data_IF_305902161136
#
_entry.id   IF_305902161136
#
_cell.length_a   1.000
_cell.length_b   1.000
_cell.length_c   1.000
_cell.angle_alpha   90.00
_cell.angle_beta   90.00
_cell.angle_gamma   90.00
#
_symmetry.space_group_name_H-M   'P 1'
#
loop_
_entity.id
_entity.type
_entity.pdbx_description
1 polymer ?
#
# COMPACT_ATOMS: atom_id res chain seq x y z
N UNK A 1 -13.98 36.26 -26.92
CA UNK A 1 -14.34 35.05 -25.96
C UNK A 1 -15.35 35.58 -24.73
N UNK A 2 -16.21 35.16 -24.71
CA UNK A 2 -17.05 35.73 -23.47
C UNK A 2 -16.89 35.43 -22.07
N UNK A 3 -16.36 36.07 -21.23
CA UNK A 3 -16.43 35.11 -19.90
C UNK A 3 -17.50 34.69 -19.01
N UNK A 4 -17.44 33.87 -18.30
CA UNK A 4 -18.87 33.92 -17.91
C UNK A 4 -19.13 34.20 -16.69
N UNK A 5 -19.93 34.75 -16.01
CA UNK A 5 -20.37 35.42 -15.04
C UNK A 5 -20.36 34.50 -14.12
N UNK A 6 -19.70 33.32 -13.48
CA UNK A 6 -19.78 32.75 -12.37
C UNK A 6 -18.49 31.53 -12.62
N UNK A 7 -17.81 31.73 -14.16
CA UNK A 7 -17.41 30.24 -14.10
C UNK A 7 -15.31 31.15 -14.50
N UNK A 8 -14.55 29.74 -13.44
CA UNK A 8 -13.21 30.44 -13.94
C UNK A 8 -12.61 29.10 -15.56
N UNK A 9 -11.95 29.39 -16.02
CA UNK A 9 -11.66 28.56 -17.32
C UNK A 9 -10.48 28.39 -16.45
N UNK A 10 -10.50 26.66 -16.83
CA UNK A 10 -9.20 26.08 -16.29
C UNK A 10 -7.72 26.55 -17.48
N UNK A 11 -7.19 26.87 -16.89
CA UNK A 11 -5.68 26.93 -17.32
C UNK A 11 -5.45 25.03 -17.92
N UNK A 12 -4.49 24.97 -19.39
CA UNK A 12 -4.04 24.14 -19.51
C UNK A 12 -3.06 23.57 -18.14
N UNK A 13 -2.57 24.06 -17.23
CA UNK A 13 -1.66 23.66 -16.89
C UNK A 13 -2.40 23.06 -15.27
N UNK A 14 -3.49 23.83 -15.08
CA UNK A 14 -4.46 23.63 -13.80
C UNK A 14 -5.30 21.60 -14.47
N UNK A 15 -6.06 22.01 -16.14
CA UNK A 15 -5.80 21.11 -16.58
C UNK A 15 -5.37 19.69 -16.59
N UNK A 16 -3.94 19.82 -17.01
CA UNK A 16 -2.92 18.33 -17.22
C UNK A 16 -2.48 17.93 -15.59
N UNK A 17 -1.94 19.18 -15.02
CA UNK A 17 -0.62 19.03 -14.17
C UNK A 17 -1.21 19.23 -12.57
N UNK A 18 -1.45 20.64 -12.32
CA UNK A 18 -2.09 20.86 -10.97
C UNK A 18 -3.63 21.27 -10.91
N UNK A 19 -4.61 19.65 -11.21
CA UNK A 19 -6.03 20.22 -10.54
C UNK A 19 -6.62 20.98 -9.93
N UNK A 20 -7.05 22.03 -9.54
CA UNK A 20 -7.81 22.56 -8.22
C UNK A 20 -8.74 21.67 -7.26
N UNK A 21 -9.27 21.02 -8.35
CA UNK A 21 -10.52 19.74 -7.98
C UNK A 21 -9.48 18.95 -7.40
N UNK A 22 -10.02 18.53 -5.79
CA UNK A 22 -9.83 17.54 -4.75
C UNK A 22 -10.92 16.75 -4.53
N UNK A 23 -10.64 15.29 -5.17
CA UNK A 23 -11.29 13.72 -4.49
C UNK A 23 -10.88 13.86 -3.08
N UNK A 24 -12.19 13.69 -2.42
CA UNK A 24 -11.80 13.26 -0.98
C UNK A 24 -12.10 11.18 -1.45
N UNK A 25 -11.40 11.14 -1.10
CA UNK A 25 -10.98 9.55 -0.80
C UNK A 25 -10.32 9.16 0.20
N UNK A 26 -10.31 7.84 0.76
CA UNK A 26 -9.78 6.98 1.55
C UNK A 26 -8.66 6.85 1.52
N UNK A 27 -8.33 6.88 -0.70
CA UNK A 27 -6.88 6.69 -0.78
C UNK A 27 -6.87 5.06 -1.06
N UNK A 28 -5.64 4.59 -0.88
CA UNK A 28 -5.69 3.31 -0.94
C UNK A 28 -5.50 2.87 0.72
N UNK A 29 -6.72 1.79 0.55
CA UNK A 29 -7.04 0.62 1.84
C UNK A 29 -6.60 -0.36 1.79
N UNK A 30 -6.46 -1.35 2.57
CA UNK A 30 -6.62 -2.61 2.69
C UNK A 30 -7.38 -2.99 3.91
N UNK A 31 -7.95 -4.09 3.34
CA UNK A 31 -9.64 -4.72 4.09
C UNK A 31 -8.30 -5.97 5.27
N UNK A 32 -8.61 -5.55 6.22
CA UNK A 32 -8.26 -6.73 7.38
C UNK A 32 -9.01 -8.21 7.48
N UNK A 33 -8.64 -9.22 7.43
CA UNK A 33 -9.09 -10.49 6.93
C UNK A 33 -9.88 -10.78 8.17
N UNK A 34 -11.41 -11.38 7.92
CA UNK A 34 -12.25 -11.44 9.17
C UNK A 34 -12.60 -10.25 10.06
N UNK A 35 -12.26 -8.69 10.02
CA UNK A 35 -12.16 -8.06 11.09
C UNK A 35 -13.21 -6.71 10.47
N UNK A 36 -14.10 -6.14 10.28
CA UNK A 36 -15.11 -4.85 10.35
C UNK A 36 -13.58 -3.65 10.12
N UNK A 37 -12.57 -3.88 9.15
CA UNK A 37 -11.64 -2.92 9.79
C UNK A 37 -10.88 -2.94 8.40
N UNK A 38 -10.11 -1.72 8.03
CA UNK A 38 -9.06 -1.43 7.03
C UNK A 38 -7.74 -0.88 7.47
N UNK A 39 -6.57 -1.45 7.17
CA UNK A 39 -5.51 -0.33 6.95
C UNK A 39 -5.35 0.83 6.30
N UNK A 40 -4.89 1.73 6.54
CA UNK A 40 -4.08 2.98 5.82
C UNK A 40 -3.11 3.26 5.94
N UNK A 41 -2.69 3.92 5.54
CA UNK A 41 -0.87 4.41 5.42
C UNK A 41 -1.17 5.80 5.74
N UNK A 42 -0.27 6.20 6.95
CA UNK A 42 0.07 7.47 7.23
C UNK A 42 0.41 8.47 6.11
N UNK A 43 -0.13 10.05 6.07
CA UNK A 43 0.34 10.80 5.41
C UNK A 43 1.91 11.80 5.68
N UNK A 44 2.89 12.19 4.67
CA UNK A 44 3.64 13.17 5.11
C UNK A 44 5.12 12.44 6.01
N UNK A 45 5.10 12.95 7.24
CA UNK A 45 6.24 12.15 8.49
C UNK A 45 5.94 11.11 9.00
N UNK A 46 4.84 10.41 8.69
CA UNK A 46 3.98 9.23 9.73
C UNK A 46 4.13 8.15 8.06
N UNK A 47 4.39 8.57 7.07
CA UNK A 47 4.25 7.32 5.98
C UNK A 47 5.13 6.34 5.69
N UNK A 48 5.56 6.03 6.85
CA UNK A 48 6.42 4.69 7.57
C UNK A 48 5.12 4.15 8.33
N UNK A 49 3.77 4.64 9.39
CA UNK A 49 3.25 4.16 9.90
C UNK A 49 2.03 3.39 8.81
N UNK A 50 1.66 2.65 9.65
CA UNK A 50 0.07 2.15 9.28
C UNK A 50 -0.71 1.77 10.63
N UNK A 51 -1.86 2.63 9.93
CA UNK A 51 -3.21 2.25 11.39
C UNK A 51 -4.01 1.44 10.96
N UNK A 52 -4.80 0.69 11.69
CA UNK A 52 -5.88 -0.20 11.97
C UNK A 52 -7.35 0.77 11.72
N UNK A 53 -8.10 1.27 11.15
CA UNK A 53 -9.03 1.62 11.50
C UNK A 53 -10.27 1.00 11.79
N UNK A 54 -10.85 0.69 12.64
CA UNK A 54 -11.89 -0.20 12.94
C UNK A 54 -13.54 0.56 13.52
N UNK A 55 -14.37 0.47 12.41
CA UNK A 55 -15.47 0.43 11.98
C UNK A 55 -16.68 0.69 12.84
N UNK A 56 -16.66 -0.78 13.67
CA UNK A 56 -17.73 -0.49 14.75
C UNK A 56 -17.43 0.55 15.78
N UNK A 57 -16.09 0.03 16.30
CA UNK A 57 -15.30 1.05 17.81
C UNK A 57 -15.29 2.21 17.48
N UNK A 58 -15.30 2.51 16.33
CA UNK A 58 -14.99 3.85 15.30
C UNK A 58 -13.21 4.51 16.13
N UNK A 59 -12.42 3.39 16.08
CA UNK A 59 -10.91 3.62 16.44
C UNK A 59 -10.18 3.46 15.78
N UNK A 60 -9.07 4.20 16.01
CA UNK A 60 -7.80 4.56 14.92
C UNK A 60 -6.38 3.94 15.72
N UNK A 61 -6.17 2.76 15.58
CA UNK A 61 -4.64 2.02 16.24
C UNK A 61 -3.35 2.18 15.52
N UNK A 62 -2.35 2.34 15.70
CA UNK A 62 -0.96 1.90 15.10
C UNK A 62 -0.66 0.35 14.83
N UNK A 63 -1.08 0.12 13.45
CA UNK A 63 -0.64 -1.70 13.24
C UNK A 63 0.40 -2.13 12.66
N UNK A 64 1.27 -1.37 12.25
CA UNK A 64 2.89 -1.27 11.86
C UNK A 64 3.47 0.20 12.13
N UNK A 65 4.40 -0.05 12.50
CA UNK A 65 5.32 1.11 13.09
C UNK A 65 6.54 0.61 12.48
N UNK A 66 7.24 2.25 12.19
CA UNK A 66 8.87 2.11 10.88
C UNK A 66 9.55 1.16 11.34
N UNK A 67 9.85 0.19 12.69
CA UNK A 67 10.56 -0.64 12.72
C UNK A 67 10.20 -2.28 12.21
N UNK A 68 8.82 -2.50 11.90
CA UNK A 68 8.64 -3.95 11.14
C UNK A 68 8.78 -3.59 9.59
N UNK A 69 8.91 -2.39 9.32
CA UNK A 69 9.37 -2.34 7.84
C UNK A 69 10.93 -2.03 7.50
N UNK A 70 11.67 -2.63 8.25
CA UNK A 70 12.88 -1.89 8.28
C UNK A 70 13.62 -3.32 7.37
N UNK A 71 14.24 -3.01 6.16
CA UNK A 71 14.98 -4.44 5.91
C UNK A 71 16.47 -4.04 5.88
N UNK A 72 17.83 -4.40 6.92
CA UNK A 72 18.90 -4.25 6.65
C UNK A 72 19.03 -2.44 7.04
N UNK A 73 18.60 -2.32 7.59
CA UNK A 73 18.65 -0.49 8.29
C UNK A 73 18.18 0.45 6.53
N UNK A 74 17.62 -0.22 5.84
CA UNK A 74 16.70 0.37 4.76
C UNK A 74 15.26 0.60 5.14
N UNK A 75 14.30 1.35 5.52
CA UNK A 75 12.92 1.85 5.78
C UNK A 75 12.69 1.47 4.12
N UNK A 76 11.52 0.28 3.93
CA UNK A 76 10.91 -0.56 2.87
C UNK A 76 9.73 0.72 2.91
N UNK A 77 10.02 0.94 1.54
CA UNK A 77 8.48 2.40 0.67
C UNK A 77 7.52 1.24 -0.24
N UNK A 78 6.51 0.87 0.69
CA UNK A 78 5.83 -0.18 0.55
C UNK A 78 4.93 0.49 -0.60
N UNK A 79 4.86 -0.49 -1.92
CA UNK A 79 3.60 0.04 -2.87
C UNK A 79 2.35 -0.75 -2.98
N UNK A 80 2.70 -1.73 -2.43
CA UNK A 80 1.47 -2.77 -2.05
C UNK A 80 1.65 -3.79 -0.94
N UNK A 81 0.75 -3.71 -0.01
CA UNK A 81 0.54 -4.65 1.02
C UNK A 81 -0.60 -5.30 0.75
N UNK A 82 -0.88 -6.73 0.96
CA UNK A 82 -1.54 -7.86 0.95
C UNK A 82 -2.08 -8.73 2.46
N UNK A 83 -2.68 -9.08 2.63
CA UNK A 83 -2.66 -10.07 3.68
C UNK A 83 -3.09 -11.27 3.27
N UNK A 84 -2.58 -12.25 3.81
CA UNK A 84 -2.58 -13.71 3.50
C UNK A 84 -3.71 -13.93 4.18
N UNK A 85 -4.44 -15.09 3.66
CA UNK A 85 -6.41 -15.31 3.98
C UNK A 85 -6.32 -15.85 5.05
N UNK A 86 -5.16 -16.04 6.08
CA UNK A 86 -5.22 -16.23 7.62
C UNK A 86 -5.26 -15.31 8.41
N UNK A 87 -5.02 -14.08 8.11
CA UNK A 87 -4.54 -12.66 8.29
C UNK A 87 -2.95 -12.65 8.88
N UNK A 88 -2.39 -13.70 9.42
CA UNK A 88 -0.85 -13.77 10.17
C UNK A 88 -0.04 -13.67 9.54
N UNK A 89 -0.09 -13.15 8.14
CA UNK A 89 1.31 -12.67 7.28
C UNK A 89 0.72 -11.57 6.21
N UNK A 90 1.69 -10.76 5.97
CA UNK A 90 1.61 -9.81 4.96
C UNK A 90 2.41 -10.16 3.70
N UNK A 91 2.20 -9.88 2.51
CA UNK A 91 3.16 -9.46 1.39
C UNK A 91 3.02 -8.21 1.10
N UNK A 92 4.16 -7.90 1.07
CA UNK A 92 4.66 -6.47 1.10
C UNK A 92 5.85 -5.90 -0.61
N UNK A 93 5.11 -5.18 -1.19
CA UNK A 93 5.73 -5.16 -2.51
C UNK A 93 6.53 -3.37 -2.24
N UNK A 94 7.86 -3.68 -2.94
CA UNK A 94 8.73 -2.43 -2.70
C UNK A 94 8.80 -2.62 -4.50
N UNK A 95 9.98 -1.22 -4.77
CA UNK A 95 10.57 -0.93 -5.85
C UNK A 95 9.82 -1.11 -7.24
N UNK A 96 8.77 -1.26 -7.38
CA UNK A 96 7.60 -1.39 -8.79
C UNK A 96 8.09 -0.88 -9.70
N UNK A 97 8.59 -1.87 -10.56
CA UNK A 97 9.05 -0.73 -12.17
C UNK A 97 8.00 -1.42 -13.12
N UNK A 98 7.13 -0.38 -14.03
CA UNK A 98 5.94 -0.65 -14.77
C UNK A 98 6.49 -1.05 -16.29
N UNK A 99 5.76 -2.14 -17.08
CA UNK A 99 6.22 -2.64 -17.92
C UNK A 99 5.02 -2.50 -18.96
N UNK A 100 4.14 -2.39 -18.49
CA UNK A 100 2.66 -2.28 -19.38
C UNK A 100 1.07 -1.27 -18.37
N UNK A 101 0.21 -1.38 -18.79
CA UNK A 101 -0.81 -1.16 -18.10
C UNK A 101 -0.82 -1.94 -16.24
N UNK A 102 -0.75 -3.08 -16.54
CA UNK A 102 -0.92 -3.42 -15.52
C UNK A 102 0.20 -4.23 -14.77
N UNK A 103 0.93 -5.01 -15.37
CA UNK A 103 2.44 -5.90 -15.51
C UNK A 103 3.50 -4.83 -15.04
N UNK A 104 3.90 -5.18 -13.72
CA UNK A 104 5.34 -4.55 -13.32
C UNK A 104 6.25 -6.11 -12.52
N UNK A 105 7.80 -5.44 -12.91
CA UNK A 105 8.29 -5.84 -11.92
C UNK A 105 8.72 -5.53 -10.87
N UNK A 106 8.79 -6.59 -9.60
CA UNK A 106 8.59 -5.62 -8.31
C UNK A 106 9.82 -6.47 -7.23
N UNK A 107 9.93 -5.80 -5.85
CA UNK A 107 10.78 -6.39 -4.98
C UNK A 107 9.63 -7.30 -4.03
N UNK A 108 9.57 -8.15 -3.64
CA UNK A 108 8.60 -8.47 -2.69
C UNK A 108 8.87 -9.15 -1.06
N UNK A 109 8.37 -8.93 0.24
CA UNK A 109 8.71 -9.28 0.94
C UNK A 109 7.63 -9.89 1.59
N UNK A 110 8.07 -10.48 2.68
CA UNK A 110 6.61 -11.31 3.76
C UNK A 110 6.82 -10.59 5.12
N UNK A 111 5.90 -10.12 6.01
CA UNK A 111 6.13 -9.71 7.25
C UNK A 111 5.06 -10.56 8.09
N UNK A 112 5.87 -12.02 8.54
CA UNK A 112 5.37 -12.45 9.38
C UNK A 112 4.84 -11.76 10.60
N UNK A 113 3.24 -11.69 11.61
CA UNK A 113 2.64 -10.66 12.14
C UNK A 113 3.07 -11.34 13.64
N UNK A 114 2.97 -12.51 13.74
CA UNK A 114 3.19 -13.56 14.94
C UNK A 114 4.30 -13.41 15.43
N UNK A 115 5.79 -13.51 14.22
CA UNK A 115 6.84 -13.89 14.54
C UNK A 115 7.38 -12.60 14.86
N UNK A 116 6.89 -11.51 13.68
CA UNK A 116 7.46 -10.00 14.11
C UNK A 116 8.83 -9.96 12.98
N UNK A 117 8.56 -10.72 12.13
CA UNK A 117 9.75 -10.81 11.49
C UNK A 117 9.33 -10.81 10.07
N UNK A 118 10.37 -10.02 8.98
CA UNK A 118 10.40 -9.35 7.84
C UNK A 118 11.35 -10.92 6.85
N UNK A 119 10.90 -11.05 5.88
CA UNK A 119 11.66 -11.82 5.19
C UNK A 119 11.46 -11.52 3.66
N UNK A 120 12.73 -11.87 2.58
CA UNK A 120 12.18 -11.60 1.20
C UNK A 120 11.39 -13.09 0.50
N UNK A 121 10.80 -12.63 -0.04
CA UNK A 121 9.99 -13.72 -0.97
C UNK A 121 11.74 -14.83 -1.70
N UNK A 122 12.28 -14.24 -2.53
CA UNK A 122 13.18 -15.39 -2.91
C UNK A 122 15.14 -14.43 -2.64
N UNK A 123 15.90 -15.70 -3.14
CA UNK A 123 17.24 -15.26 -3.08
C UNK A 123 16.99 -13.65 -4.01
N UNK A 124 17.12 -13.81 -5.60
CA UNK A 124 16.91 -13.04 -6.39
C UNK A 124 15.79 -12.27 -6.30
N UNK A 125 15.48 -11.34 -5.45
CA UNK A 125 14.25 -10.60 -5.04
C UNK A 125 13.72 -9.74 -5.81
N UNK A 126 14.47 -8.91 -6.88
CA UNK A 126 14.24 -7.87 -7.43
C UNK A 126 13.11 -7.40 -8.41
N UNK A 127 13.39 -8.98 -9.60
CA UNK A 127 12.58 -9.22 -11.12
C UNK A 127 11.55 -10.20 -10.95
N UNK A 128 10.61 -9.91 -9.95
CA UNK A 128 9.45 -10.66 -9.11
C UNK A 128 8.20 -10.11 -9.89
N UNK A 129 7.28 -10.93 -10.40
CA UNK A 129 5.73 -10.93 -11.07
C UNK A 129 5.23 -11.84 -10.26
N UNK A 130 3.87 -11.34 -10.71
CA UNK A 130 2.32 -11.74 -10.11
C UNK A 130 2.67 -12.95 -8.82
N UNK A 131 3.90 -12.29 -7.70
CA UNK A 131 3.52 -12.83 -6.90
C UNK A 131 2.49 -13.12 -5.93
N UNK A 132 2.17 -14.19 -5.21
CA UNK A 132 0.79 -14.61 -4.62
C UNK A 132 0.88 -15.22 -3.87
N UNK A 133 0.38 -15.23 -2.61
CA UNK A 133 0.03 -16.87 -1.73
C UNK A 133 -0.66 -17.54 -2.01
N UNK A 134 -0.60 -18.87 -1.57
CA UNK A 134 -1.90 -19.44 -1.54
C UNK A 134 -2.92 -19.48 -0.99
N UNK A 135 -4.04 -20.23 -1.20
CA UNK A 135 -5.52 -19.90 -0.24
C UNK A 135 -5.32 -20.68 1.42
N UNK A 136 -4.57 -20.92 1.76
CA UNK A 136 -4.05 -21.30 3.01
C UNK A 136 -2.76 -20.39 3.40
N UNK A 137 -2.27 -19.91 2.88
CA UNK A 137 -1.32 -18.40 3.51
C UNK A 137 -0.02 -19.24 3.74
N UNK A 138 -0.13 -20.63 3.43
CA UNK A 138 1.61 -20.99 4.03
C UNK A 138 2.57 -21.51 2.62
N UNK A 139 2.03 -20.72 1.59
CA UNK A 139 2.93 -20.90 -0.08
C UNK A 139 2.88 -19.71 -0.32
N UNK A 140 4.04 -19.78 -1.48
CA UNK A 140 4.00 -18.21 -2.57
C UNK A 140 4.42 -18.44 -3.92
N UNK A 141 3.83 -18.24 -4.58
CA UNK A 141 3.92 -18.68 -6.36
C UNK A 141 4.80 -17.08 -6.73
N UNK A 142 6.05 -17.08 -7.44
CA UNK A 142 6.03 -16.01 -8.30
C UNK A 142 7.08 -16.19 -9.32
#
# INVERSE_FOLDING_TARGET
MVKPLYGVWLTYEEAVLNSPFKTASLGWTIPVPNEDAYLIQGKGDDWKLWYKVSLLEMDTTVFLDSTALNWQGDDLRISKLIFAQSGTKLLLRTDSKKIWRYSHFSTYYVYDLDAGRLMKVSENNTHLRNVKFSPDGERIAY
#
